data_IF_062304855751
#
_entry.id   IF_062304855751
#
_cell.length_a   1.000
_cell.length_b   1.000
_cell.length_c   1.000
_cell.angle_alpha   90.00
_cell.angle_beta   90.00
_cell.angle_gamma   90.00
#
_symmetry.space_group_name_H-M   'P 1'
#
loop_
_entity.id
_entity.type
_entity.pdbx_description
1 polymer ?
#
# COMPACT_ATOMS: atom_id res chain seq x y z
N UNK A 1 -1.17 -22.92 6.31
CA UNK A 1 -1.64 -23.20 5.19
C UNK A 1 -3.20 -22.90 5.32
N UNK A 2 -3.81 -22.88 3.98
CA UNK A 2 -5.11 -22.47 4.07
C UNK A 2 -6.65 -23.43 3.39
N UNK A 3 -7.01 -23.77 4.00
CA UNK A 3 -8.49 -25.14 3.47
C UNK A 3 -9.38 -24.15 2.79
N UNK A 4 -9.82 -24.61 1.73
CA UNK A 4 -10.96 -24.41 0.70
C UNK A 4 -11.67 -25.93 0.61
N UNK A 5 -13.04 -25.82 1.41
CA UNK A 5 -13.00 -27.58 1.79
C UNK A 5 -12.09 -28.70 1.47
N UNK A 6 -11.93 -29.36 0.77
CA UNK A 6 -10.97 -30.53 1.04
C UNK A 6 -9.72 -30.00 0.60
N UNK A 7 -9.83 -29.20 -0.40
CA UNK A 7 -8.16 -28.75 -0.63
C UNK A 7 -7.24 -27.80 0.24
N UNK A 8 -5.97 -27.80 0.13
CA UNK A 8 -5.30 -27.17 1.19
C UNK A 8 -3.99 -26.13 0.07
N UNK A 9 -4.12 -24.48 0.89
CA UNK A 9 -3.20 -23.94 0.00
C UNK A 9 -2.56 -22.85 0.62
N UNK A 10 -1.62 -22.85 -0.19
CA UNK A 10 -0.28 -21.83 0.88
C UNK A 10 -1.25 -20.42 0.17
N UNK A 11 -0.97 -19.87 1.94
CA UNK A 11 -1.86 -18.51 1.91
C UNK A 11 -1.37 -17.12 0.50
N UNK A 12 -0.07 -17.57 0.39
CA UNK A 12 0.23 -16.79 -0.96
C UNK A 12 -0.64 -16.91 -2.03
N UNK A 13 -0.99 -17.90 -2.80
CA UNK A 13 -2.25 -18.08 -3.77
C UNK A 13 -3.38 -17.51 -3.49
N UNK A 14 -4.14 -17.47 -2.44
CA UNK A 14 -5.21 -16.48 -2.12
C UNK A 14 -4.79 -14.85 -1.56
N UNK A 15 -3.79 -14.87 -1.13
CA UNK A 15 -3.24 -13.82 -1.05
C UNK A 15 -2.66 -12.44 -2.51
N UNK A 16 -2.73 -13.37 -3.13
CA UNK A 16 -1.96 -12.94 -4.54
C UNK A 16 -3.77 -12.39 -5.42
N UNK A 17 -4.18 -13.69 -5.69
CA UNK A 17 -5.76 -13.36 -5.73
C UNK A 17 -6.61 -11.90 -5.06
N UNK A 18 -6.26 -11.60 -3.77
CA UNK A 18 -6.85 -10.61 -3.15
C UNK A 18 -6.37 -9.43 -3.34
N UNK A 19 -4.98 -9.08 -3.36
CA UNK A 19 -4.51 -7.87 -3.68
C UNK A 19 -5.12 -8.04 -5.14
N UNK A 20 -4.76 -8.49 -6.03
CA UNK A 20 -5.19 -8.50 -7.33
C UNK A 20 -6.98 -7.64 -7.22
N UNK A 21 -7.38 -8.23 -6.75
CA UNK A 21 -9.14 -7.89 -6.69
C UNK A 21 -9.21 -6.53 -6.10
N UNK A 22 -8.39 -6.39 -4.72
CA UNK A 22 -8.40 -5.01 -4.07
C UNK A 22 -7.68 -3.60 -4.85
N UNK A 23 -6.33 -4.06 -5.76
CA UNK A 23 -5.87 -3.37 -7.10
C UNK A 23 -6.87 -3.32 -8.17
N UNK A 24 -8.01 -4.06 -8.82
CA UNK A 24 -8.65 -3.52 -9.86
C UNK A 24 -10.12 -3.02 -8.89
N UNK A 25 -10.26 -3.06 -7.60
CA UNK A 25 -11.71 -1.83 -7.17
C UNK A 25 -11.08 -0.43 -6.88
N UNK A 26 -9.75 -0.38 -7.12
CA UNK A 26 -8.88 0.85 -7.04
C UNK A 26 -8.37 1.21 -8.26
N UNK A 27 -8.94 0.85 -9.49
CA UNK A 27 -8.68 1.54 -10.75
C UNK A 27 -7.29 1.09 -11.36
N UNK A 28 -6.60 -0.19 -10.87
CA UNK A 28 -5.76 -0.53 -10.83
C UNK A 28 -3.98 -0.11 -10.17
N UNK A 29 -4.52 0.81 -8.66
CA UNK A 29 -3.59 1.49 -8.40
C UNK A 29 -3.59 0.82 -6.63
N UNK A 30 -2.41 -0.29 -6.66
CA UNK A 30 -2.54 -0.59 -5.47
C UNK A 30 -2.00 0.22 -3.86
N UNK A 31 -2.60 0.82 -3.72
CA UNK A 31 -2.52 2.02 -2.38
C UNK A 31 -3.12 1.84 -1.25
N UNK A 32 -4.08 0.42 -1.15
CA UNK A 32 -5.14 -0.32 -0.31
C UNK A 32 -4.63 -1.38 0.06
N UNK A 33 -4.34 -1.33 1.40
CA UNK A 33 -3.68 -2.97 1.60
C UNK A 33 -4.87 -3.84 1.49
N UNK A 34 -4.14 -5.23 1.18
CA UNK A 34 -5.23 -5.90 1.40
C UNK A 34 -5.67 -6.99 2.75
N UNK A 35 -4.77 -6.51 3.66
CA UNK A 35 -5.23 -6.52 4.84
C UNK A 35 -6.71 -6.31 5.42
N UNK A 36 -7.33 -7.26 6.58
CA UNK A 36 -8.44 -6.80 6.82
C UNK A 36 -9.90 -6.75 5.67
N UNK A 37 -9.25 -7.67 4.76
CA UNK A 37 -10.27 -7.86 3.33
C UNK A 37 -10.68 -9.28 3.20
N UNK A 38 -11.69 -9.73 2.95
CA UNK A 38 -12.41 -10.84 3.04
C UNK A 38 -11.13 -12.37 2.27
N UNK A 39 -10.74 -13.56 2.54
CA UNK A 39 -10.59 -14.74 2.19
C UNK A 39 -10.84 -15.33 1.44
N UNK A 40 -11.02 -16.08 0.98
CA UNK A 40 -11.59 -17.31 -0.03
C UNK A 40 -11.23 -18.57 0.64
N UNK A 41 -12.10 -18.61 2.23
CA UNK A 41 -11.18 -19.96 3.27
C UNK A 41 -12.20 -19.92 3.87
N UNK A 42 -11.93 -21.53 4.41
CA UNK A 42 -12.50 -22.42 5.33
C UNK A 42 -12.22 -22.29 6.62
N UNK A 43 -10.84 -22.25 6.73
CA UNK A 43 -9.96 -22.15 7.68
C UNK A 43 -8.34 -22.09 7.55
N UNK A 44 -7.65 -22.04 8.34
CA UNK A 44 -6.35 -22.52 8.34
C UNK A 44 -5.82 -23.92 9.11
N UNK A 45 -4.68 -24.44 8.42
CA UNK A 45 -3.79 -25.63 8.67
C UNK A 45 -2.76 -25.67 8.97
N UNK A 46 -1.98 -26.44 9.72
CA UNK A 46 -0.87 -27.05 9.39
C UNK A 46 -0.31 -28.17 8.34
N UNK A 47 0.84 -28.22 7.81
CA UNK A 47 0.50 -29.36 6.28
C UNK A 47 0.57 -30.42 6.40
N UNK A 48 0.42 -31.04 7.77
CA UNK A 48 -0.89 -32.23 8.10
C UNK A 48 -2.43 -32.01 7.96
N UNK A 49 -2.64 -30.78 7.83
CA UNK A 49 -4.06 -30.70 7.81
C UNK A 49 -5.01 -30.53 8.91
N UNK A 50 -4.16 -30.17 10.26
CA UNK A 50 -4.23 -30.02 11.66
C UNK A 50 -4.60 -28.54 11.66
N UNK A 51 -6.36 -28.36 12.40
CA UNK A 51 -6.51 -26.93 12.23
C UNK A 51 -5.89 -26.17 13.42
N UNK A 52 -5.72 -24.88 12.29
CA UNK A 52 -5.37 -24.14 13.68
C UNK A 52 -6.46 -22.84 13.70
N UNK A 53 -6.59 -22.16 14.41
CA UNK A 53 -7.30 -21.03 15.07
C UNK A 53 -6.62 -20.33 15.73
N UNK A 54 -5.98 -19.07 15.46
CA UNK A 54 -5.34 -18.16 16.18
C UNK A 54 -5.96 -17.33 17.08
N UNK A 55 -5.47 -16.83 17.92
CA UNK A 55 -6.03 -15.58 18.96
C UNK A 55 -5.94 -14.09 18.03
N UNK A 56 -6.53 -13.49 18.66
CA UNK A 56 -6.08 -12.15 18.37
C UNK A 56 -4.39 -11.99 18.99
N UNK A 57 -4.74 -11.82 20.41
CA UNK A 57 -2.94 -11.70 20.68
C UNK A 57 -1.70 -12.42 19.56
N UNK A 58 -1.86 -13.94 19.32
CA UNK A 58 -1.34 -14.59 18.45
C UNK A 58 -1.26 -13.71 17.35
N UNK A 59 -1.81 -13.31 16.61
CA UNK A 59 -1.76 -12.38 15.14
C UNK A 59 -1.45 -11.03 15.34
N UNK A 60 -1.64 -10.42 16.48
CA UNK A 60 -0.80 -9.40 16.96
C UNK A 60 0.81 -9.22 16.65
N UNK A 61 1.16 -10.70 17.77
CA UNK A 61 2.64 -11.12 17.41
C UNK A 61 2.94 -11.88 15.99
N UNK A 62 2.04 -12.13 15.39
CA UNK A 62 2.73 -12.34 14.36
C UNK A 62 2.94 -11.58 13.16
N UNK A 63 1.20 -10.97 13.15
CA UNK A 63 1.74 -10.11 12.37
C UNK A 63 1.99 -8.62 12.53
N UNK A 64 1.82 -8.41 13.71
CA UNK A 64 2.40 -6.62 14.07
C UNK A 64 3.82 -7.00 14.57
N UNK A 65 4.09 -8.09 15.21
CA UNK A 65 5.54 -7.76 16.22
C UNK A 65 6.64 -8.67 15.11
N UNK A 66 6.51 -9.54 14.17
CA UNK A 66 7.34 -10.32 13.08
C UNK A 66 6.90 -9.99 11.25
N UNK A 67 5.67 -9.07 11.24
CA UNK A 67 5.89 -8.78 10.03
C UNK A 67 5.47 -9.91 9.02
N UNK A 68 4.35 -11.00 9.65
CA UNK A 68 4.04 -12.16 8.59
C UNK A 68 2.80 -12.39 8.56
N UNK A 69 2.37 -12.20 7.08
CA UNK A 69 0.86 -11.67 6.94
C UNK A 69 0.56 -13.16 7.04
N UNK A 70 -0.73 -13.04 7.96
CA UNK A 70 -1.45 -14.45 8.37
C UNK A 70 -3.17 -13.94 7.71
N UNK A 71 -3.99 -15.03 7.89
CA UNK A 71 -5.42 -14.90 8.65
C UNK A 71 -6.06 -15.30 9.83
N UNK A 72 -7.24 -14.15 9.75
CA UNK A 72 -8.03 -14.38 11.44
C UNK A 72 -9.02 -14.23 10.86
N UNK A 73 -9.82 -15.26 12.04
CA UNK A 73 -11.37 -14.79 11.80
C UNK A 73 -11.64 -14.30 13.34
N UNK A 74 -12.08 -13.32 13.27
CA UNK A 74 -12.41 -12.27 14.79
C UNK A 74 -14.03 -11.67 14.22
N UNK A 75 -14.17 -11.69 15.63
CA UNK A 75 -15.80 -11.53 15.34
C UNK A 75 -16.80 -12.04 14.20
N UNK A 76 -17.96 -11.19 13.78
CA UNK A 76 -18.63 -11.92 12.87
C UNK A 76 -18.22 -11.37 11.34
N UNK A 77 -16.88 -11.47 11.27
CA UNK A 77 -16.54 -10.55 10.07
C UNK A 77 -16.28 -11.91 9.25
N UNK A 78 -16.09 -13.01 9.53
CA UNK A 78 -15.61 -14.56 8.62
C UNK A 78 -14.12 -14.14 8.82
N UNK A 79 -13.09 -15.09 7.62
CA UNK A 79 -11.99 -14.90 7.74
C UNK A 79 -11.34 -14.15 6.43
N UNK A 80 -10.85 -13.32 7.30
CA UNK A 80 -9.93 -12.22 6.36
C UNK A 80 -8.06 -12.13 6.71
N UNK A 81 -7.92 -11.46 5.92
CA UNK A 81 -6.28 -11.78 5.55
C UNK A 81 -5.56 -10.47 7.38
N UNK A 82 -4.75 -10.59 7.43
CA UNK A 82 -4.13 -10.21 8.50
C UNK A 82 -2.48 -9.62 8.41
N UNK A 83 -2.38 -8.13 7.88
CA UNK A 83 -0.87 -8.17 7.88
C UNK A 83 -0.64 -7.17 7.24
N UNK A 84 0.36 -6.09 7.16
CA UNK A 84 0.73 -4.99 6.13
C UNK A 84 2.38 -4.90 5.94
N UNK A 85 3.04 -5.75 6.69
CA UNK A 85 4.59 -5.82 6.24
C UNK A 85 4.98 -6.32 5.53
N UNK A 86 5.81 -6.27 5.11
CA UNK A 86 7.03 -7.63 3.82
C UNK A 86 8.10 -7.88 4.83
N UNK A 87 8.79 -8.99 4.34
CA UNK A 87 9.89 -9.68 4.66
C UNK A 87 10.88 -8.74 5.32
N UNK A 88 11.11 -7.62 4.93
CA UNK A 88 12.13 -6.71 5.44
C UNK A 88 11.82 -6.25 6.86
N UNK A 89 11.02 -6.38 7.54
CA UNK A 89 10.56 -6.48 8.22
C UNK A 89 10.64 -7.07 9.81
N UNK A 90 11.16 -6.82 10.88
CA UNK A 90 11.67 -5.77 11.45
C UNK A 90 12.55 -5.30 11.51
N UNK A 91 13.59 -5.88 10.87
CA UNK A 91 14.88 -5.13 10.40
C UNK A 91 15.26 -3.96 9.77
N UNK A 92 14.24 -3.96 9.01
CA UNK A 92 14.21 -2.41 7.83
C UNK A 92 12.70 -1.77 8.33
N UNK A 93 12.52 -0.60 8.78
CA UNK A 93 11.97 0.22 8.92
C UNK A 93 11.68 1.40 8.56
N UNK A 94 12.40 1.38 7.07
CA UNK A 94 11.95 2.75 6.13
C UNK A 94 10.64 2.48 5.67
N UNK A 95 9.66 3.37 5.63
CA UNK A 95 8.37 3.02 5.58
C UNK A 95 7.91 2.30 3.88
N UNK A 96 8.75 3.47 2.75
CA UNK A 96 8.63 2.93 1.64
C UNK A 96 8.96 1.43 1.29
N UNK A 97 9.48 0.51 2.30
CA UNK A 97 10.20 -0.71 2.45
C UNK A 97 9.11 -1.76 3.23
N UNK A 98 9.13 -1.29 3.97
CA UNK A 98 8.09 -2.26 4.77
C UNK A 98 6.75 -2.23 4.53
N UNK A 99 5.81 -1.09 4.22
CA UNK A 99 4.27 -1.52 3.99
C UNK A 99 4.38 -1.79 2.48
N UNK A 100 3.76 -2.94 2.66
CA UNK A 100 3.15 -3.29 1.22
C UNK A 100 2.17 -2.25 0.90
N UNK A 101 1.16 -1.81 1.12
CA UNK A 101 0.97 -0.88 -0.16
C UNK A 101 1.47 0.71 -0.96
N UNK A 102 2.27 0.73 0.04
CA UNK A 102 3.49 2.25 0.22
C UNK A 102 4.38 1.39 -0.70
N UNK A 103 5.30 0.44 -0.31
CA UNK A 103 6.21 -0.46 -1.45
C UNK A 103 6.03 -0.73 -3.10
N UNK A 104 4.52 -1.44 -2.89
CA UNK A 104 3.99 -1.44 -4.21
C UNK A 104 2.88 -0.12 -4.87
N UNK A 105 3.30 1.07 -4.09
CA UNK A 105 2.50 2.57 -5.26
C UNK A 105 3.80 2.79 -5.53
N UNK A 106 4.88 2.88 -4.94
CA UNK A 106 6.14 3.37 -5.16
C UNK A 106 6.46 2.59 -6.93
N UNK A 107 6.32 1.27 -6.55
CA UNK A 107 7.15 0.01 -8.15
C UNK A 107 5.84 0.35 -8.92
N UNK A 108 5.02 0.95 -8.55
CA UNK A 108 3.35 0.85 -9.87
C UNK A 108 3.54 2.26 -10.35
N UNK A 109 4.01 3.44 -9.49
CA UNK A 109 4.71 4.87 -10.47
C UNK A 109 5.80 4.33 -10.70
N UNK A 110 6.65 4.21 -10.46
CA UNK A 110 7.57 4.35 -11.21
C UNK A 110 7.62 3.36 -12.65
N UNK A 111 6.82 2.23 -12.66
CA UNK A 111 6.72 1.25 -13.78
C UNK A 111 5.70 1.74 -14.75
N UNK A 112 5.02 2.64 -14.18
CA UNK A 112 3.44 3.43 -14.93
C UNK A 112 4.87 4.52 -15.63
N UNK A 113 5.47 5.73 -15.11
CA UNK A 113 6.02 6.63 -15.48
C UNK A 113 7.13 5.99 -16.61
N UNK A 114 7.87 5.30 -16.54
CA UNK A 114 8.76 4.33 -17.33
C UNK A 114 7.83 3.58 -18.65
N UNK A 115 6.74 3.20 -18.64
CA UNK A 115 5.82 2.91 -19.94
C UNK A 115 5.25 4.03 -20.48
N UNK A 116 4.86 5.28 -19.66
CA UNK A 116 4.45 6.36 -20.38
C UNK A 116 5.36 7.04 -20.96
N UNK A 117 6.67 7.21 -20.57
CA UNK A 117 7.79 7.84 -21.51
C UNK A 117 9.00 7.30 -22.55
N UNK A 118 8.46 5.60 -22.78
CA UNK A 118 9.23 4.93 -23.44
C UNK A 118 9.50 5.51 -24.40
N UNK A 119 8.32 6.05 -25.16
CA UNK A 119 8.66 6.42 -26.86
C UNK A 119 8.99 7.57 -26.74
N UNK A 120 9.37 8.49 -25.59
CA UNK A 120 10.35 9.95 -25.60
C UNK A 120 11.75 9.71 -25.76
N UNK A 121 12.22 7.90 -25.38
CA UNK A 121 13.53 7.73 -25.53
C UNK A 121 14.34 8.03 -26.94
N UNK A 122 15.37 8.40 -27.22
CA UNK A 122 15.46 9.13 -28.32
C UNK A 122 15.61 10.31 -28.96
N UNK A 123 14.71 10.96 -28.67
CA UNK A 123 13.89 11.97 -29.11
C UNK A 123 14.79 13.30 -28.67
N UNK A 124 15.00 14.17 -29.46
CA UNK A 124 16.07 15.27 -29.45
C UNK A 124 15.43 16.04 -27.65
N UNK A 125 16.49 15.92 -26.65
CA UNK A 125 16.23 16.61 -25.92
C UNK A 125 16.17 18.11 -25.16
N UNK A 126 15.34 18.60 -25.85
CA UNK A 126 14.57 19.95 -26.01
C UNK A 126 14.02 20.33 -24.69
N UNK A 127 14.29 21.74 -24.75
CA UNK A 127 13.79 22.28 -23.24
C UNK A 127 11.77 21.59 -23.37
N UNK A 128 11.34 22.03 -24.63
CA UNK A 128 10.13 21.52 -25.15
C UNK A 128 9.87 19.72 -24.59
N UNK A 129 10.74 18.74 -24.47
CA UNK A 129 10.43 17.54 -24.55
C UNK A 129 10.55 17.67 -22.84
N UNK A 130 11.52 18.30 -22.34
CA UNK A 130 11.58 18.34 -20.28
C UNK A 130 10.45 19.07 -20.00
N UNK A 131 9.55 19.71 -20.58
CA UNK A 131 8.53 20.91 -19.89
C UNK A 131 7.20 19.52 -19.97
N UNK A 132 7.32 19.37 -21.27
CA UNK A 132 6.08 18.26 -21.49
C UNK A 132 5.95 17.09 -21.07
N UNK A 133 7.35 16.56 -20.47
CA UNK A 133 7.18 15.33 -19.44
C UNK A 133 7.06 16.30 -17.81
N UNK A 134 7.23 16.90 -17.65
CA UNK A 134 7.16 17.07 -15.98
C UNK A 134 5.31 17.58 -16.15
N UNK A 135 5.16 18.61 -17.11
CA UNK A 135 3.42 18.44 -17.08
C UNK A 135 2.91 17.67 -17.13
N UNK A 136 2.76 16.51 -17.84
CA UNK A 136 2.88 15.13 -17.92
C UNK A 136 2.56 14.34 -16.50
N UNK A 137 3.91 14.68 -15.61
CA UNK A 137 3.86 13.52 -14.88
C UNK A 137 3.46 14.19 -13.38
N UNK A 138 3.13 16.18 -13.42
CA UNK A 138 2.59 16.63 -12.68
C UNK A 138 0.93 16.16 -12.60
N UNK A 139 0.58 16.65 -14.24
CA UNK A 139 -0.87 16.34 -13.98
C UNK A 139 -1.05 15.21 -13.51
N UNK A 140 -0.63 13.73 -13.76
CA UNK A 140 -0.97 12.32 -13.50
C UNK A 140 -0.88 12.58 -11.83
N UNK A 141 -0.04 12.50 -11.57
CA UNK A 141 0.56 13.14 -9.94
C UNK A 141 -0.62 13.77 -9.14
N UNK A 142 -0.67 14.35 -9.61
CA UNK A 142 -2.32 15.69 -9.21
C UNK A 142 -3.61 15.02 -8.90
N UNK A 143 -4.26 14.51 -10.32
CA UNK A 143 -5.27 13.00 -10.46
C UNK A 143 -5.02 12.38 -9.19
N UNK A 144 -4.01 11.48 -8.80
CA UNK A 144 -3.83 10.41 -8.24
C UNK A 144 -3.95 11.22 -6.63
N UNK A 145 -3.77 12.11 -6.31
CA UNK A 145 -3.86 13.51 -5.11
C UNK A 145 -5.19 13.34 -5.05
N UNK A 146 -6.03 14.34 -5.74
CA UNK A 146 -7.46 14.27 -6.19
C UNK A 146 -8.26 13.01 -5.80
N UNK A 147 -7.41 11.92 -6.28
CA UNK A 147 -8.45 10.86 -5.98
C UNK A 147 -7.98 10.38 -4.69
N UNK A 148 -7.15 10.97 -3.69
CA UNK A 148 -6.83 10.42 -2.20
C UNK A 148 -6.15 9.31 -2.07
N UNK A 149 -5.75 8.46 -3.50
CA UNK A 149 -4.19 8.20 -3.29
C UNK A 149 -3.14 8.04 -3.10
N UNK A 150 -2.81 9.51 -3.20
CA UNK A 150 -1.85 9.60 -2.40
C UNK A 150 -2.17 11.38 -1.79
N UNK A 151 -1.00 11.44 -0.83
CA UNK A 151 -1.50 12.12 0.28
C UNK A 151 -0.96 13.87 -0.27
N UNK A 152 0.33 13.69 -1.39
CA UNK A 152 1.35 14.69 -2.15
C UNK A 152 1.86 14.34 -2.57
N UNK A 153 2.47 14.90 -3.82
CA UNK A 153 2.87 14.29 -5.08
C UNK A 153 3.55 15.53 -6.20
N UNK A 154 4.96 15.29 -6.20
CA UNK A 154 4.85 16.67 -7.45
C UNK A 154 6.61 15.84 -7.96
N UNK A 155 7.04 16.57 -9.52
CA UNK A 155 7.69 15.78 -10.29
C UNK A 155 8.70 17.13 -10.54
N UNK A 156 10.12 17.45 -10.49
CA UNK A 156 10.80 18.13 -10.17
C UNK A 156 11.76 17.81 -11.42
N UNK A 157 12.61 18.81 -12.21
CA UNK A 157 14.23 18.53 -12.55
C UNK A 157 14.91 19.27 -11.47
N UNK A 158 15.59 18.46 -10.94
CA UNK A 158 16.65 19.07 -10.03
C UNK A 158 17.94 19.22 -10.80
N UNK A 159 18.55 20.42 -10.33
CA UNK A 159 19.79 21.05 -11.26
C UNK A 159 20.89 20.22 -10.45
N UNK A 160 21.44 19.72 -8.99
CA UNK A 160 22.05 18.18 -8.15
C UNK A 160 21.94 17.21 -9.19
N UNK A 161 20.85 17.17 -9.65
CA UNK A 161 21.07 15.45 -9.97
C UNK A 161 20.88 15.38 -11.95
N UNK A 162 21.43 16.26 -12.04
CA UNK A 162 21.54 17.00 -13.54
C UNK A 162 22.74 17.95 -13.73
N UNK A 163 23.84 17.37 -13.86
CA UNK A 163 24.71 18.32 -13.76
C UNK A 163 25.36 18.25 -15.48
N UNK A 164 25.97 19.24 -15.89
CA UNK A 164 26.13 19.98 -17.26
C UNK A 164 26.93 18.64 -18.05
N UNK A 165 27.60 17.79 -17.40
CA UNK A 165 28.28 16.69 -18.27
C UNK A 165 27.00 15.17 -18.84
N UNK A 166 26.28 15.04 -17.80
CA UNK A 166 25.36 14.15 -17.96
C UNK A 166 23.98 14.75 -18.71
N UNK A 167 23.94 16.37 -19.00
CA UNK A 167 22.77 16.45 -19.93
C UNK A 167 23.42 16.40 -21.15
N UNK A 168 25.19 16.88 -21.63
CA UNK A 168 25.50 16.81 -22.56
C UNK A 168 25.74 15.40 -22.91
N UNK A 169 25.90 14.31 -22.30
CA UNK A 169 25.56 12.81 -22.60
C UNK A 169 24.12 12.42 -23.33
N UNK A 170 23.26 13.42 -22.99
CA UNK A 170 21.38 13.17 -22.94
C UNK A 170 21.11 12.17 -22.08
N UNK A 171 21.78 12.57 -20.27
CA UNK A 171 20.96 11.77 -19.37
C UNK A 171 20.37 13.02 -18.57
N UNK A 172 19.17 12.62 -18.49
CA UNK A 172 17.98 13.20 -17.86
C UNK A 172 17.59 12.55 -16.69
N UNK A 173 17.76 13.35 -15.63
CA UNK A 173 16.42 12.80 -14.52
C UNK A 173 15.69 13.78 -13.85
N UNK A 174 14.48 13.02 -13.47
CA UNK A 174 13.63 13.92 -13.09
C UNK A 174 13.21 12.80 -11.69
N UNK A 175 13.25 14.39 -10.73
CA UNK A 175 12.29 13.70 -9.08
C UNK A 175 11.17 13.37 -9.25
N UNK A 176 11.06 12.36 -8.65
CA UNK A 176 9.45 12.21 -8.18
C UNK A 176 9.54 11.81 -6.59
N UNK A 177 8.64 13.06 -6.14
CA UNK A 177 8.13 12.97 -4.98
C UNK A 177 6.78 12.68 -4.99
N UNK A 178 6.31 11.31 -4.04
CA UNK A 178 5.17 10.98 -3.69
C UNK A 178 5.42 10.40 -2.60
N UNK A 179 4.17 10.53 -1.51
CA UNK A 179 3.43 10.00 -0.34
C UNK A 179 2.19 9.56 -0.45
N UNK A 180 2.23 8.24 -0.52
CA UNK A 180 1.65 6.81 -0.64
C UNK A 180 0.51 6.94 1.07
N UNK A 181 -0.41 6.74 1.08
CA UNK A 181 -1.22 6.87 2.64
C UNK A 181 -0.23 5.32 3.36
N UNK A 182 -0.43 5.75 4.37
CA UNK A 182 0.16 4.67 5.23
C UNK A 182 -1.21 3.86 5.64
N UNK A 183 -1.27 2.22 6.24
CA UNK A 183 -2.40 1.52 6.38
C UNK A 183 -2.64 1.71 7.79
N UNK A 184 -3.75 2.81 8.57
CA UNK A 184 -4.51 2.96 9.75
C UNK A 184 -4.01 1.54 10.39
N UNK A 185 -2.93 1.35 11.16
CA UNK A 185 -2.95 -0.11 11.89
C UNK A 185 -3.47 -0.40 13.33
N UNK A 186 -3.50 0.93 13.65
CA UNK A 186 -4.42 1.12 15.05
C UNK A 186 -5.51 2.17 15.23
N UNK A 187 -6.54 2.27 15.84
CA UNK A 187 -7.27 3.08 16.03
C UNK A 187 -7.61 3.44 17.30
N UNK A 188 -7.67 4.19 18.04
CA UNK A 188 -7.74 4.52 19.58
C UNK A 188 -8.89 5.33 20.02
N UNK A 189 -9.92 5.22 20.53
CA UNK A 189 -10.78 5.90 21.07
C UNK A 189 -10.69 6.07 22.86
N UNK A 190 -11.12 7.73 23.08
CA UNK A 190 -11.11 7.94 24.49
C UNK A 190 -12.45 8.26 24.71
N UNK A 191 -12.94 7.04 25.84
CA UNK A 191 -14.39 7.91 25.98
C UNK A 191 -14.49 8.47 27.35
N UNK A 192 -15.28 9.63 27.72
CA UNK A 192 -15.71 10.77 28.22
C UNK A 192 -17.19 11.01 28.73
N UNK A 193 -17.04 11.22 29.43
CA UNK A 193 -18.36 11.21 30.52
C UNK A 193 -18.77 12.55 30.29
N UNK A 194 -19.08 13.69 29.75
CA UNK A 194 -19.73 14.75 29.21
C UNK A 194 -20.87 15.10 30.17
N UNK A 195 -20.63 15.98 31.34
CA UNK A 195 -21.74 16.85 32.50
C UNK A 195 -22.41 17.46 32.27
N UNK A 196 -22.05 18.49 30.83
CA UNK A 196 -22.63 19.35 30.46
C UNK A 196 -24.16 18.88 29.93
N UNK A 197 -24.20 17.60 29.33
CA UNK A 197 -25.29 17.02 28.98
C UNK A 197 -26.22 16.49 29.88
N UNK A 198 -25.81 16.94 31.47
CA UNK A 198 -26.31 15.74 32.06
C UNK A 198 -27.10 17.34 32.86
N UNK A 199 -26.60 18.14 32.70
CA UNK A 199 -26.95 19.44 32.74
C UNK A 199 -28.17 20.59 32.25
N UNK A 200 -27.65 20.19 30.76
CA UNK A 200 -28.46 20.50 29.69
C UNK A 200 -29.92 19.67 29.32
N UNK A 201 -29.94 18.25 30.06
CA UNK A 201 -30.74 17.16 29.80
C UNK A 201 -32.09 17.26 31.16
N UNK A 202 -31.19 17.55 32.58
CA UNK A 202 -31.85 17.43 33.74
C UNK A 202 -32.10 18.48 35.10
N UNK A 203 -31.36 19.33 34.33
CA UNK A 203 -31.12 20.86 35.30
C UNK A 203 -32.12 21.97 34.77
N UNK A 204 -33.17 22.02 35.59
CA UNK A 204 -34.31 23.04 35.24
C UNK A 204 -33.55 24.60 34.96
#
# INVERSE_FOLDING_TARGET
>A
MVKLGDYRFHLSTQMAGLMAKVDTENAGCPYESPSNKALKIDGCCLADGTEINLTWEQVQLIAGSYGIVTALNFMSMGWVAKGNYVGCYPANTDVKDYFIPVSRVFDWVGNTLIRTFWSKLDKPMTRRLIDSILDTCNLWLAGLVSAERLLGARAEMLAEENPLLDLMAGILRIHIYITPPSPAQEIDFTLEYDPDYVQAALSE
#
